data_IF_155018205236
#
_entry.id   IF_155018205236
#
_cell.length_a   1.000
_cell.length_b   1.000
_cell.length_c   1.000
_cell.angle_alpha   90.00
_cell.angle_beta   90.00
_cell.angle_gamma   90.00
#
_symmetry.space_group_name_H-M   'P 1'
#
loop_
_entity.id
_entity.type
_entity.pdbx_description
1 polymer ?
#
# COMPACT_ATOMS: atom_id res chain seq x y z
N UNK A 1 11.60 -4.10 14.98
CA UNK A 1 11.15 -2.93 15.34
C UNK A 1 9.69 -2.11 14.60
N UNK A 2 8.88 -1.84 15.51
CA UNK A 2 7.29 -1.49 15.38
C UNK A 2 7.26 -0.44 14.78
N UNK A 3 7.11 0.04 13.85
CA UNK A 3 6.66 1.32 12.82
C UNK A 3 5.48 1.61 12.85
N UNK A 4 5.05 2.44 14.05
CA UNK A 4 3.41 3.15 13.71
C UNK A 4 2.76 3.49 12.59
N UNK A 5 1.54 3.44 12.98
CA UNK A 5 0.85 4.19 11.83
C UNK A 5 0.07 5.43 12.83
N UNK A 6 0.56 6.30 12.39
CA UNK A 6 -0.55 7.80 12.76
C UNK A 6 -1.88 8.06 11.83
N UNK A 7 -2.57 8.67 12.77
CA UNK A 7 -3.43 9.15 11.41
C UNK A 7 -3.49 10.18 10.14
N UNK A 8 -2.54 11.29 11.12
CA UNK A 8 -1.92 12.02 10.01
C UNK A 8 -0.38 12.62 11.11
N UNK A 9 0.09 14.09 9.94
CA UNK A 9 1.18 14.96 10.73
C UNK A 9 0.56 15.96 10.05
N UNK A 10 -0.73 16.85 10.40
CA UNK A 10 -1.20 17.92 10.10
C UNK A 10 -1.03 18.82 10.80
N UNK A 11 -0.78 18.43 11.92
CA UNK A 11 -0.62 19.64 12.96
C UNK A 11 0.80 20.12 13.92
N UNK A 12 1.27 20.99 14.45
CA UNK A 12 2.10 21.21 15.59
C UNK A 12 2.33 20.36 16.70
N UNK A 13 1.36 20.15 17.15
CA UNK A 13 1.18 19.05 17.87
C UNK A 13 1.52 17.46 17.78
N UNK A 14 1.37 17.43 16.30
CA UNK A 14 1.39 16.13 16.20
C UNK A 14 2.75 16.19 15.49
N UNK A 15 3.33 17.27 14.52
CA UNK A 15 5.14 16.91 14.33
C UNK A 15 6.05 16.54 15.89
N UNK A 16 5.62 17.34 16.80
CA UNK A 16 6.16 17.70 17.98
C UNK A 16 6.24 16.61 18.75
N UNK A 17 4.94 15.34 18.73
CA UNK A 17 4.62 13.94 19.50
C UNK A 17 5.26 12.85 18.44
N UNK A 18 5.60 13.22 17.45
CA UNK A 18 6.10 12.53 16.80
C UNK A 18 7.61 12.43 16.75
N UNK A 19 8.12 13.84 17.07
CA UNK A 19 9.80 13.84 17.26
C UNK A 19 10.22 14.10 18.54
N UNK A 20 9.52 13.70 19.39
CA UNK A 20 9.80 13.21 21.03
C UNK A 20 10.01 12.04 20.98
N UNK A 21 9.46 10.60 19.93
CA UNK A 21 9.55 9.58 19.61
C UNK A 21 11.30 8.81 19.81
N UNK A 22 11.50 7.98 20.41
CA UNK A 22 12.68 6.78 20.18
C UNK A 22 13.62 6.82 18.98
N UNK A 23 12.30 6.21 18.00
CA UNK A 23 12.35 6.09 16.45
C UNK A 23 11.08 7.54 15.81
N UNK A 24 12.01 8.48 15.36
CA UNK A 24 11.23 9.16 14.37
C UNK A 24 11.07 8.80 12.90
N UNK A 25 10.13 7.70 12.95
CA UNK A 25 9.86 6.55 11.47
C UNK A 25 8.27 6.51 12.09
N UNK A 26 7.66 6.55 10.96
CA UNK A 26 5.40 6.43 10.99
C UNK A 26 5.41 5.98 9.52
N UNK A 27 4.09 5.75 9.96
CA UNK A 27 3.01 5.83 8.54
C UNK A 27 1.84 7.12 9.09
N UNK A 28 1.90 7.06 7.93
CA UNK A 28 0.55 8.24 8.03
C UNK A 28 -0.77 8.10 7.32
N UNK A 29 -2.08 7.51 7.96
CA UNK A 29 -3.22 7.16 6.84
C UNK A 29 -3.67 8.59 6.04
N UNK A 30 -3.84 9.81 6.40
CA UNK A 30 -3.92 10.69 5.88
C UNK A 30 -2.89 12.15 5.54
N UNK A 31 -2.12 12.20 4.52
CA UNK A 31 -2.16 11.82 3.33
C UNK A 31 -1.55 10.16 3.90
N UNK A 32 -1.79 9.45 2.99
CA UNK A 32 -1.32 7.93 2.80
C UNK A 32 0.61 7.99 2.39
N UNK A 33 1.41 8.13 3.40
CA UNK A 33 2.96 8.44 3.37
C UNK A 33 3.67 7.88 4.89
N UNK A 34 4.99 7.24 4.34
CA UNK A 34 5.87 6.81 5.23
C UNK A 34 6.74 8.46 5.86
N UNK A 35 6.79 8.54 7.03
CA UNK A 35 7.92 9.51 7.61
C UNK A 35 8.51 9.53 8.08
N UNK A 36 9.82 9.56 7.93
CA UNK A 36 11.03 9.47 8.63
C UNK A 36 12.26 10.18 8.75
N UNK A 37 12.73 10.23 9.88
CA UNK A 37 13.94 11.36 10.27
C UNK A 37 15.54 10.34 9.92
N UNK A 38 16.23 11.22 8.84
CA UNK A 38 17.77 9.75 8.63
C UNK A 38 18.45 11.29 8.53
N UNK A 39 19.23 11.02 9.81
CA UNK A 39 20.28 11.93 10.02
C UNK A 39 19.57 13.62 10.48
N UNK A 40 20.18 14.29 9.78
CA UNK A 40 19.43 15.52 9.38
C UNK A 40 18.50 15.92 8.33
N UNK A 41 17.82 14.79 7.74
CA UNK A 41 16.92 14.91 6.60
C UNK A 41 15.57 14.21 6.92
N UNK A 42 14.58 14.98 6.75
CA UNK A 42 13.33 14.34 6.43
C UNK A 42 13.23 13.93 5.52
N UNK A 43 12.60 12.28 5.42
CA UNK A 43 12.30 12.09 4.64
C UNK A 43 11.21 11.73 4.40
N UNK A 44 10.20 11.87 3.28
CA UNK A 44 8.22 11.59 3.30
C UNK A 44 8.35 10.74 1.62
N UNK A 45 7.90 9.27 1.80
CA UNK A 45 7.96 8.30 0.87
C UNK A 45 6.19 8.62 0.59
N UNK A 46 5.98 9.40 -0.70
CA UNK A 46 4.72 8.78 -1.04
C UNK A 46 3.82 7.88 -1.30
N UNK A 47 3.01 6.93 -0.30
CA UNK A 47 2.37 5.94 -0.79
C UNK A 47 1.00 5.77 -1.23
N UNK A 48 0.54 6.32 -2.24
CA UNK A 48 -0.33 6.99 -2.97
C UNK A 48 -1.30 5.02 -3.15
N UNK A 49 -2.84 5.56 -3.14
CA UNK A 49 -3.17 3.95 -3.47
C UNK A 49 -2.96 3.32 -4.80
N UNK A 50 -1.84 4.62 -5.89
CA UNK A 50 -1.38 3.74 -7.30
C UNK A 50 -0.17 2.94 -6.52
N UNK A 51 0.56 3.63 -5.94
CA UNK A 51 1.66 2.92 -5.16
C UNK A 51 1.57 1.10 -4.44
N UNK A 52 1.60 0.46 -5.41
CA UNK A 52 1.78 -1.03 -4.96
C UNK A 52 3.12 -1.52 -4.27
N UNK A 53 4.05 -1.17 -4.58
CA UNK A 53 5.08 -1.50 -3.99
C UNK A 53 5.92 -0.31 -3.63
N UNK A 54 7.06 -0.14 -2.84
CA UNK A 54 7.88 0.60 -2.43
C UNK A 54 8.57 1.41 -3.79
N UNK A 55 9.41 0.48 -4.50
CA UNK A 55 9.62 0.88 -5.81
C UNK A 55 9.35 2.13 -7.07
N UNK A 56 7.83 2.04 -6.82
CA UNK A 56 7.01 3.19 -7.42
C UNK A 56 6.66 3.93 -6.79
N UNK A 57 6.78 3.96 -5.27
CA UNK A 57 6.27 5.47 -4.46
C UNK A 57 7.63 6.56 -4.92
N UNK A 58 6.87 7.59 -4.82
CA UNK A 58 7.62 9.08 -4.57
C UNK A 58 8.31 9.18 -3.61
N UNK A 59 10.05 9.19 -3.43
CA UNK A 59 10.26 9.72 -2.23
C UNK A 59 11.13 11.31 -2.28
N UNK A 60 11.06 11.45 -1.10
CA UNK A 60 11.67 13.34 -1.50
C UNK A 60 12.67 13.51 0.42
N UNK A 61 13.76 13.44 -0.31
CA UNK A 61 14.23 14.04 0.95
C UNK A 61 14.49 15.67 1.41
N UNK A 62 14.57 16.14 2.05
CA UNK A 62 14.62 17.60 2.74
C UNK A 62 15.11 17.85 3.73
N UNK A 63 16.72 18.49 3.78
CA UNK A 63 17.43 19.04 5.37
C UNK A 63 18.45 19.90 4.44
N UNK A 64 19.65 19.66 5.57
CA UNK A 64 21.22 19.93 5.41
C UNK A 64 21.46 19.04 5.79
N UNK A 65 22.98 18.96 5.49
CA UNK A 65 24.33 18.02 5.74
C UNK A 65 24.91 18.28 7.03
N UNK A 66 24.23 19.85 7.90
CA UNK A 66 24.80 19.94 9.05
C UNK A 66 23.73 19.84 9.97
N UNK A 67 22.79 20.21 9.83
CA UNK A 67 21.49 20.49 11.22
C UNK A 67 20.05 19.85 10.12
N UNK A 68 19.37 19.81 10.97
CA UNK A 68 17.94 19.21 11.36
C UNK A 68 17.01 20.40 11.06
N UNK A 69 17.57 22.09 11.52
CA UNK A 69 16.97 23.32 11.17
C UNK A 69 16.19 23.34 10.05
N UNK A 70 16.94 23.16 8.90
CA UNK A 70 16.21 23.62 7.64
C UNK A 70 15.07 22.95 7.60
N UNK A 71 14.90 21.70 7.87
CA UNK A 71 13.85 20.58 7.58
C UNK A 71 12.64 20.52 8.81
N UNK A 72 13.56 21.54 10.05
CA UNK A 72 12.01 22.03 10.62
C UNK A 72 11.56 23.50 9.97
N UNK A 73 12.03 24.19 9.46
CA UNK A 73 11.62 25.67 8.97
C UNK A 73 11.01 25.37 8.27
N UNK A 74 11.37 24.19 7.15
CA UNK A 74 10.29 23.88 5.82
C UNK A 74 8.84 23.44 6.31
N UNK A 75 8.70 22.39 7.43
CA UNK A 75 7.73 21.80 8.26
C UNK A 75 7.05 23.04 9.08
N UNK A 76 7.31 24.20 9.49
CA UNK A 76 6.77 25.39 10.04
C UNK A 76 6.38 26.29 8.84
N UNK A 77 7.03 26.53 7.57
CA UNK A 77 6.87 27.35 6.56
C UNK A 77 5.20 26.49 5.77
N UNK A 78 5.54 25.07 5.70
CA UNK A 78 3.95 24.42 5.60
C UNK A 78 3.05 24.27 6.68
N UNK A 79 3.20 25.18 7.49
CA UNK A 79 1.76 25.29 8.82
C UNK A 79 2.00 23.86 9.43
N UNK A 80 2.71 23.25 9.87
CA UNK A 80 2.86 21.66 10.29
C UNK A 80 1.56 20.58 9.79
N UNK A 81 1.40 21.03 7.80
CA UNK A 81 0.51 20.14 7.09
C UNK A 81 1.11 19.40 6.19
N UNK A 82 1.37 17.85 6.19
CA UNK A 82 1.97 17.07 5.87
C UNK A 82 1.14 17.10 4.50
N UNK A 83 0.23 17.42 4.42
CA UNK A 83 -0.69 17.04 2.64
C UNK A 83 -0.25 18.76 2.17
N UNK A 84 -0.20 19.51 3.09
CA UNK A 84 0.56 21.19 2.22
C UNK A 84 1.93 20.97 1.48
N UNK A 85 2.55 19.98 2.54
CA UNK A 85 4.24 19.51 2.01
C UNK A 85 4.37 18.69 0.75
N UNK A 86 3.41 17.99 0.91
CA UNK A 86 3.35 16.67 -0.48
C UNK A 86 3.00 17.81 -1.48
N UNK A 87 2.11 18.15 -1.17
CA UNK A 87 1.32 19.16 -2.57
C UNK A 87 2.60 20.34 -3.47
N UNK A 88 3.02 20.98 -2.07
CA UNK A 88 4.17 22.04 -2.84
C UNK A 88 5.25 21.14 -3.49
N UNK A 89 5.75 19.88 -2.60
CA UNK A 89 6.73 19.04 -3.07
C UNK A 89 6.16 18.53 -4.59
N UNK A 90 5.01 18.13 -4.98
CA UNK A 90 4.45 17.60 -5.95
C UNK A 90 4.78 18.95 -7.31
N UNK A 91 4.80 20.31 -7.03
CA UNK A 91 4.95 21.01 -7.90
C UNK A 91 6.00 21.43 -8.34
N UNK A 92 7.16 21.15 -8.04
CA UNK A 92 8.30 21.58 -7.85
C UNK A 92 8.92 21.36 -9.08
N UNK A 93 9.55 21.67 -9.70
CA UNK A 93 10.31 21.36 -11.19
C UNK A 93 11.97 20.64 -10.38
N UNK A 94 11.73 19.71 -10.75
CA UNK A 94 13.32 19.18 -10.55
C UNK A 94 13.98 18.17 -11.33
N UNK A 95 13.74 19.04 -13.06
CA UNK A 95 14.33 19.08 -13.93
C UNK A 95 15.19 20.35 -14.17
N UNK A 96 14.94 20.99 -13.33
CA UNK A 96 15.65 22.51 -13.63
C UNK A 96 16.99 22.48 -12.56
N UNK A 97 17.42 23.88 -12.85
CA UNK A 97 18.47 24.42 -11.56
C UNK A 97 17.89 24.76 -10.26
N UNK A 98 18.40 24.07 -9.31
CA UNK A 98 17.62 24.39 -7.61
C UNK A 98 17.03 25.82 -7.53
N UNK A 99 17.64 26.39 -7.69
CA UNK A 99 18.31 28.27 -7.90
C UNK A 99 16.58 28.79 -8.30
N UNK A 100 15.83 28.28 -9.28
CA UNK A 100 15.00 29.05 -9.68
C UNK A 100 13.34 28.50 -8.98
N UNK A 101 13.12 27.37 -8.15
CA UNK A 101 11.81 27.19 -7.22
C UNK A 101 11.98 28.23 -6.30
N UNK A 102 11.27 29.31 -6.11
CA UNK A 102 10.23 30.26 -5.14
C UNK A 102 10.10 29.51 -3.89
N UNK A 103 9.71 28.18 -3.58
CA UNK A 103 9.56 27.45 -2.54
C UNK A 103 11.06 27.39 -1.92
N UNK A 104 12.16 27.06 -2.31
CA UNK A 104 13.46 27.05 -2.02
C UNK A 104 14.25 28.22 -1.76
N UNK A 105 13.98 29.39 -2.04
CA UNK A 105 14.52 30.94 -2.38
C UNK A 105 15.05 31.20 -0.80
N UNK A 106 13.48 30.91 0.07
CA UNK A 106 13.73 31.10 1.46
C UNK A 106 14.98 30.59 2.27
N UNK A 107 15.47 29.41 1.81
CA UNK A 107 16.15 28.76 2.94
C UNK A 107 17.55 28.40 1.89
N UNK A 108 18.65 29.27 2.00
CA UNK A 108 19.71 29.06 1.61
C UNK A 108 20.38 27.70 1.78
N UNK A 109 19.83 26.97 2.68
CA UNK A 109 21.09 25.96 3.27
C UNK A 109 19.49 24.73 3.29
N UNK A 110 18.45 24.47 2.31
CA UNK A 110 17.99 23.65 2.56
C UNK A 110 17.97 22.73 1.34
N UNK A 111 18.39 21.71 1.38
CA UNK A 111 18.45 20.90 -0.31
C UNK A 111 16.88 20.13 -0.08
N UNK A 112 16.23 20.11 -1.22
CA UNK A 112 15.65 18.90 -1.37
C UNK A 112 16.01 18.29 -2.82
N UNK A 113 15.43 17.11 -3.02
CA UNK A 113 15.49 16.22 -3.99
C UNK A 113 14.49 14.88 -4.13
N UNK A 114 13.91 14.79 -4.95
CA UNK A 114 13.07 13.40 -5.63
C UNK A 114 13.47 12.70 -6.27
N UNK A 115 13.07 11.64 -5.70
CA UNK A 115 13.53 9.86 -6.18
C UNK A 115 12.48 8.76 -6.25
N UNK A 116 12.51 7.83 -6.43
CA UNK A 116 12.04 6.54 -6.28
C UNK A 116 12.78 5.80 -6.18
N UNK A 117 11.77 5.32 -4.82
CA UNK A 117 12.41 4.35 -3.33
C UNK A 117 13.01 3.19 -4.27
N UNK A 118 14.38 3.27 -3.78
CA UNK A 118 14.90 1.81 -4.20
C UNK A 118 14.18 0.40 -3.15
N UNK A 119 13.60 0.40 -2.78
CA UNK A 119 13.11 -0.71 -1.50
C UNK A 119 11.76 -1.14 -1.92
N UNK A 120 12.03 -2.09 -2.22
CA UNK A 120 10.59 -3.38 -2.27
C UNK A 120 9.94 -3.56 -1.08
N UNK A 121 10.35 -3.46 -0.02
CA UNK A 121 9.61 -3.44 1.21
C UNK A 121 8.46 -2.69 1.66
N UNK A 122 8.55 -1.72 1.11
CA UNK A 122 7.24 -0.81 1.80
C UNK A 122 6.18 -1.11 1.35
N UNK A 123 5.35 -1.75 1.92
CA UNK A 123 4.01 -1.58 1.78
C UNK A 123 3.10 -0.56 2.68
N UNK A 124 2.24 0.01 1.10
CA UNK A 124 1.52 1.25 2.69
C UNK A 124 0.51 0.55 3.57
N UNK A 125 0.48 1.20 4.59
CA UNK A 125 -0.59 0.18 5.54
C UNK A 125 -1.85 0.28 5.06
N UNK A 126 -2.69 1.35 4.39
CA UNK A 126 -3.54 0.83 3.66
C UNK A 126 -4.20 -0.50 3.10
N UNK A 127 -2.97 -1.02 2.55
CA UNK A 127 -2.52 -2.50 1.40
C UNK A 127 -2.37 -3.38 2.87
N UNK A 128 -2.35 -3.19 3.88
CA UNK A 128 -2.26 -3.90 5.20
C UNK A 128 -3.01 -3.99 6.04
N UNK A 129 -4.04 -3.34 5.75
CA UNK A 129 -5.09 -3.02 7.15
C UNK A 129 -6.11 -4.30 6.77
N UNK A 130 -7.04 -3.99 8.04
CA UNK A 130 -8.18 -5.48 8.12
C UNK A 130 -8.70 -4.72 6.69
N UNK A 131 -8.53 -6.29 5.96
CA UNK A 131 -9.14 -6.46 4.38
C UNK A 131 -10.63 -6.52 5.30
N UNK A 132 -11.36 -5.65 4.65
CA UNK A 132 -13.24 -5.50 4.95
C UNK A 132 -13.58 -6.16 4.20
N UNK A 133 -14.63 -7.07 4.40
CA UNK A 133 -15.50 -7.92 3.70
C UNK A 133 -16.15 -6.88 2.59
N UNK A 134 -16.41 -7.54 0.91
CA UNK A 134 -16.56 -6.88 0.27
C UNK A 134 -18.45 -7.00 0.07
N UNK A 135 -19.49 -5.97 0.34
CA UNK A 135 -20.99 -6.22 0.33
C UNK A 135 -21.69 -6.10 -0.61
N UNK A 136 -20.68 -5.49 -2.25
CA UNK A 136 -21.30 -5.80 -3.54
C UNK A 136 -20.39 -5.81 -4.49
N UNK A 137 -20.73 -6.39 -5.43
CA UNK A 137 -19.79 -6.21 -6.62
C UNK A 137 -18.99 -4.62 -7.16
N UNK A 138 -18.00 -4.93 -7.31
CA UNK A 138 -17.17 -3.50 -7.90
C UNK A 138 -17.77 -3.25 -8.90
N UNK A 139 -17.46 -1.79 -9.74
CA UNK A 139 -17.55 -1.39 -11.03
C UNK A 139 -16.45 -2.23 -11.82
N UNK A 140 -15.31 -2.43 -11.16
CA UNK A 140 -14.20 -2.77 -11.53
C UNK A 140 -13.38 -3.62 -10.92
N UNK A 141 -12.89 -4.84 -10.91
CA UNK A 141 -12.09 -5.95 -10.65
C UNK A 141 -10.68 -5.28 -10.19
N UNK A 142 -10.44 -5.03 -8.91
CA UNK A 142 -8.97 -5.01 -8.62
C UNK A 142 -8.08 -6.08 -7.81
N UNK A 143 -6.88 -5.77 -7.63
CA UNK A 143 -6.23 -6.67 -7.22
C UNK A 143 -6.45 -6.43 -5.15
N UNK A 144 -7.31 -5.21 -5.15
CA UNK A 144 -7.23 -5.01 -3.65
C UNK A 144 -8.74 -5.74 -3.31
N UNK A 145 -9.49 -6.01 -4.45
CA UNK A 145 -10.69 -6.54 -4.26
C UNK A 145 -10.75 -8.10 -4.11
N UNK A 146 -10.13 -8.65 -4.86
CA UNK A 146 -9.63 -10.04 -4.50
C UNK A 146 -8.76 -10.50 -3.12
N UNK A 147 -7.81 -9.73 -3.35
CA UNK A 147 -7.15 -9.80 -2.08
C UNK A 147 -8.67 -9.94 -0.84
N UNK A 148 -9.40 -8.80 -0.62
CA UNK A 148 -10.75 -8.76 -0.16
C UNK A 148 -11.28 -10.03 0.02
N UNK A 149 -11.86 -10.54 -1.17
CA UNK A 149 -12.35 -12.03 -1.22
C UNK A 149 -11.92 -13.13 -0.67
N UNK A 150 -10.04 -13.29 -0.73
CA UNK A 150 -9.58 -14.27 -0.51
C UNK A 150 -9.67 -13.93 1.22
N UNK A 151 -8.85 -12.95 2.20
CA UNK A 151 -8.86 -13.02 3.13
C UNK A 151 -10.22 -13.10 3.90
N UNK A 152 -11.47 -12.90 3.29
CA UNK A 152 -12.44 -12.89 4.54
C UNK A 152 -13.23 -14.37 3.72
N UNK A 153 -12.75 -15.19 2.65
CA UNK A 153 -13.41 -15.99 2.46
C UNK A 153 -14.76 -16.49 1.77
N UNK A 154 -14.84 -15.06 0.90
CA UNK A 154 -15.58 -14.67 0.34
C UNK A 154 -15.63 -15.50 -0.88
N UNK A 155 -15.81 -16.54 -0.84
CA UNK A 155 -15.57 -17.29 -1.97
C UNK A 155 -16.10 -18.52 -2.11
N UNK A 156 -16.97 -18.95 -3.42
CA UNK A 156 -17.20 -20.51 -3.61
C UNK A 156 -16.75 -21.16 -4.65
N UNK A 157 -16.72 -22.57 -4.69
CA UNK A 157 -16.53 -23.27 -5.80
C UNK A 157 -15.31 -22.49 -6.40
N UNK A 158 -14.44 -22.73 -5.82
CA UNK A 158 -12.61 -22.74 -6.26
C UNK A 158 -11.81 -23.70 -7.24
N UNK A 159 -12.03 -23.52 -8.61
CA UNK A 159 -11.60 -24.12 -9.57
C UNK A 159 -10.56 -24.33 -10.01
N UNK A 160 -9.53 -25.43 -10.38
CA UNK A 160 -8.13 -24.91 -10.90
C UNK A 160 -8.71 -24.90 -12.81
N UNK A 161 -8.12 -23.65 -13.26
CA UNK A 161 -8.29 -23.46 -14.90
C UNK A 161 -7.05 -23.65 -15.48
N UNK A 162 -5.72 -23.90 -14.79
CA UNK A 162 -4.58 -24.26 -15.64
C UNK A 162 -4.73 -25.67 -16.52
N UNK A 163 -5.72 -25.77 -16.78
CA UNK A 163 -5.49 -26.81 -17.90
C UNK A 163 -6.35 -26.60 -19.23
N UNK A 164 -6.64 -25.02 -19.34
CA UNK A 164 -6.80 -24.81 -21.02
C UNK A 164 -5.56 -24.74 -21.55
N UNK A 165 -5.38 -25.63 -22.56
CA UNK A 165 -4.33 -25.41 -23.67
C UNK A 165 -4.90 -24.12 -24.50
N UNK A 166 -3.85 -23.32 -24.70
CA UNK A 166 -3.60 -22.60 -25.71
C UNK A 166 -4.54 -23.71 -27.41
N UNK A 167 -5.79 -23.10 -27.79
CA UNK A 167 -6.62 -23.88 -28.87
C UNK A 167 -7.63 -24.79 -28.19
N UNK A 168 -8.25 -25.15 -27.59
CA UNK A 168 -9.05 -26.28 -26.87
C UNK A 168 -10.05 -25.27 -26.53
N UNK A 169 -11.11 -25.31 -27.48
CA UNK A 169 -12.59 -24.66 -27.02
C UNK A 169 -13.74 -25.21 -26.20
N UNK A 170 -13.18 -26.44 -25.56
CA UNK A 170 -13.09 -26.94 -24.63
C UNK A 170 -12.72 -27.00 -23.09
N UNK A 171 -13.11 -25.63 -22.16
CA UNK A 171 -12.36 -25.69 -21.22
C UNK A 171 -13.59 -26.33 -20.43
N UNK A 172 -13.78 -27.63 -19.96
CA UNK A 172 -14.28 -29.07 -19.37
C UNK A 172 -13.26 -30.07 -19.20
N UNK A 173 -12.16 -29.99 -18.16
CA UNK A 173 -11.78 -31.23 -17.50
C UNK A 173 -11.21 -30.84 -16.55
N UNK A 174 -12.16 -32.24 -15.25
CA UNK A 174 -11.65 -31.71 -14.16
C UNK A 174 -10.68 -33.02 -14.04
N UNK A 175 -9.54 -32.71 -14.55
CA UNK A 175 -8.45 -33.43 -14.23
C UNK A 175 -7.74 -33.23 -12.56
N UNK A 176 -8.39 -34.41 -11.58
CA UNK A 176 -7.90 -34.80 -10.60
C UNK A 176 -6.18 -34.76 -10.30
N UNK A 177 -5.34 -34.00 -11.09
CA UNK A 177 -3.67 -33.93 -10.99
C UNK A 177 -3.30 -32.81 -10.31
N UNK A 178 -4.41 -31.72 -10.46
CA UNK A 178 -3.49 -30.03 -10.14
C UNK A 178 -4.29 -29.68 -8.88
N UNK A 179 -3.40 -29.11 -7.46
CA UNK A 179 -4.49 -28.92 -6.50
C UNK A 179 -4.24 -27.42 -6.88
N UNK A 180 -5.89 -26.79 -6.50
CA UNK A 180 -6.40 -25.54 -6.72
C UNK A 180 -5.38 -24.81 -5.73
N UNK A 181 -4.88 -23.73 -5.85
CA UNK A 181 -3.69 -23.35 -4.83
C UNK A 181 -4.46 -22.85 -3.86
N UNK A 182 -4.31 -22.65 -2.51
CA UNK A 182 -4.87 -22.22 -1.16
C UNK A 182 -5.09 -20.64 -1.74
N UNK A 183 -5.88 -20.16 -1.15
CA UNK A 183 -6.27 -18.45 -0.98
C UNK A 183 -5.55 -18.03 -0.15
N UNK A 184 -4.55 -18.47 0.80
CA UNK A 184 -3.23 -18.11 1.47
C UNK A 184 -2.16 -17.93 0.29
N UNK A 185 -1.99 -18.98 -0.64
CA UNK A 185 -1.23 -18.82 -1.20
C UNK A 185 -1.11 -17.59 -2.52
N UNK A 186 -2.41 -17.67 -2.62
CA UNK A 186 -2.52 -16.72 -3.33
C UNK A 186 -2.14 -15.27 -3.01
N UNK A 187 -2.63 -15.34 -1.64
CA UNK A 187 -2.68 -13.31 -1.06
C UNK A 187 -1.40 -13.27 -0.66
N UNK A 188 -0.28 -14.15 -0.40
CA UNK A 188 1.11 -14.08 -0.36
C UNK A 188 1.99 -13.71 -1.97
N UNK A 189 1.39 -14.72 -3.31
CA UNK A 189 1.74 -13.79 -3.90
C UNK A 189 1.49 -12.80 -4.93
N UNK A 190 -0.03 -12.24 -4.69
CA UNK A 190 -0.44 -11.09 -4.93
C UNK A 190 0.43 -9.96 -4.15
N UNK A 191 1.07 -10.45 -2.86
CA UNK A 191 1.48 -9.13 -1.89
C UNK A 191 3.20 -9.09 -2.96
N UNK A 192 3.58 -10.16 -3.41
CA UNK A 192 5.07 -10.44 -3.91
C UNK A 192 4.88 -9.86 -5.24
N UNK A 193 4.26 -9.98 -5.85
CA UNK A 193 4.57 -9.83 -7.57
C UNK A 193 3.12 -9.73 -8.35
N UNK A 194 2.66 -8.17 -7.31
CA UNK A 194 1.16 -8.14 -7.71
C UNK A 194 0.94 -7.57 -9.60
N UNK A 195 1.99 -7.42 -10.59
CA UNK A 195 2.09 -7.23 -11.57
C UNK A 195 2.10 -8.36 -12.96
N UNK A 196 2.28 -9.86 -11.71
CA UNK A 196 1.71 -10.88 -12.31
C UNK A 196 0.41 -11.34 -12.36
N UNK A 197 -0.35 -11.12 -10.87
CA UNK A 197 -1.49 -11.50 -10.57
C UNK A 197 -3.09 -10.34 -11.65
N UNK A 198 -3.59 -10.65 -12.09
CA UNK A 198 -4.77 -10.30 -12.80
C UNK A 198 -6.43 -10.89 -12.62
N UNK A 199 -7.38 -10.14 -12.10
CA UNK A 199 -8.77 -10.34 -11.94
C UNK A 199 -9.59 -10.26 -12.73
N UNK A 200 -10.11 -10.42 -13.52
CA UNK A 200 -11.17 -10.36 -14.66
C UNK A 200 -12.72 -11.53 -14.44
N UNK A 201 -13.90 -11.12 -15.05
CA UNK A 201 -15.07 -11.64 -14.88
C UNK A 201 -14.93 -12.97 -16.20
N UNK A 202 -14.93 -14.05 -15.39
CA UNK A 202 -14.57 -15.17 -16.56
C UNK A 202 -15.71 -14.94 -17.97
N UNK A 203 -14.55 -15.38 -19.13
CA UNK A 203 -15.31 -14.97 -20.23
C UNK A 203 -16.64 -15.61 -20.35
N UNK A 204 -17.08 -16.94 -20.38
CA UNK A 204 -18.06 -18.10 -20.35
C UNK A 204 -18.71 -17.90 -19.24
N UNK A 205 -19.03 -17.37 -18.01
CA UNK A 205 -19.59 -17.40 -17.38
C UNK A 205 -19.18 -15.82 -16.16
N UNK A 206 -20.48 -15.22 -16.46
CA UNK A 206 -20.67 -13.91 -15.74
C UNK A 206 -20.46 -13.77 -14.25
N UNK A 207 -21.11 -15.04 -13.95
CA UNK A 207 -21.20 -15.18 -12.29
C UNK A 207 -19.87 -15.65 -11.55
N UNK A 208 -18.78 -15.50 -12.21
CA UNK A 208 -17.56 -16.27 -11.87
C UNK A 208 -16.24 -15.42 -11.73
N UNK A 209 -15.27 -14.90 -11.04
CA UNK A 209 -14.19 -14.48 -11.15
C UNK A 209 -13.34 -15.68 -11.82
N UNK A 210 -12.22 -15.17 -12.55
CA UNK A 210 -10.61 -16.13 -13.01
C UNK A 210 -9.93 -15.10 -12.66
N UNK A 211 -8.93 -15.98 -11.48
CA UNK A 211 -7.54 -14.79 -11.63
C UNK A 211 -6.72 -15.59 -12.27
N UNK A 212 -6.23 -14.78 -13.03
CA UNK A 212 -4.65 -14.78 -14.09
C UNK A 212 -3.70 -14.66 -13.15
N UNK A 213 -2.16 -15.38 -13.73
CA UNK A 213 -1.24 -15.85 -13.03
C UNK A 213 -0.31 -15.21 -14.40
N UNK A 214 0.62 -14.54 -14.75
CA UNK A 214 1.87 -14.05 -15.98
C UNK A 214 0.79 -14.22 -17.32
N UNK A 215 -0.46 -13.98 -17.27
CA UNK A 215 -1.43 -13.88 -18.28
C UNK A 215 -2.06 -15.56 -18.60
N UNK A 216 -1.72 -16.27 -18.17
CA UNK A 216 -2.69 -17.78 -17.93
C UNK A 216 -3.38 -18.03 -17.03
N UNK A 217 -4.76 -18.17 -16.72
CA UNK A 217 -5.93 -18.63 -15.73
C UNK A 217 -5.40 -19.66 -15.22
N UNK A 218 -4.73 -19.38 -14.17
CA UNK A 218 -4.84 -19.87 -12.49
C UNK A 218 -6.23 -20.77 -12.21
N UNK A 219 -7.44 -20.21 -11.53
CA UNK A 219 -8.31 -20.76 -11.35
C UNK A 219 -9.46 -19.97 -11.14
N UNK A 220 -10.87 -20.05 -11.04
CA UNK A 220 -11.98 -19.30 -11.25
C UNK A 220 -12.80 -20.14 -9.83
N UNK A 221 -13.83 -19.05 -9.17
CA UNK A 221 -14.79 -18.97 -8.13
C UNK A 221 -15.85 -18.11 -8.42
N UNK A 222 -16.70 -18.13 -7.35
CA UNK A 222 -17.64 -17.24 -7.24
C UNK A 222 -17.68 -16.84 -5.87
N UNK A 223 -17.84 -14.98 -6.41
CA UNK A 223 -17.97 -14.29 -5.33
C UNK A 223 -19.02 -14.19 -4.17
N UNK A 224 -18.83 -14.42 -2.97
CA UNK A 224 -19.73 -14.61 -1.82
C UNK A 224 -19.99 -13.17 -1.57
N UNK A 225 -21.01 -12.33 -1.36
CA UNK A 225 -21.27 -11.27 -0.68
C UNK A 225 -21.91 -11.10 0.34
N UNK A 226 -21.73 -12.34 0.96
CA UNK A 226 -22.56 -12.76 2.33
C UNK A 226 -21.44 -12.23 3.48
N UNK A 227 -21.90 -11.64 4.63
CA UNK A 227 -21.16 -11.24 5.62
C UNK A 227 -20.53 -12.74 5.97
N UNK A 228 -19.22 -12.36 5.92
CA UNK A 228 -18.20 -13.22 6.89
C UNK A 228 -18.76 -13.51 8.24
N UNK A 229 -18.96 -14.84 8.86
CA UNK A 229 -19.05 -15.56 9.71
C UNK A 229 -18.02 -14.50 11.28
N UNK A 230 -18.80 -13.70 12.41
CA UNK A 230 -17.79 -13.18 12.87
C UNK A 230 -16.47 -13.79 13.33
N UNK A 231 -15.35 -13.93 12.74
CA UNK A 231 -14.52 -14.25 13.65
C UNK A 231 -14.20 -13.88 15.37
N UNK A 232 -14.49 -14.76 16.24
CA UNK A 232 -14.73 -14.46 17.64
C UNK A 232 -12.93 -14.43 17.98
N UNK A 233 -13.36 -13.06 18.43
CA UNK A 233 -12.07 -12.16 18.98
C UNK A 233 -11.56 -13.25 19.95
N UNK A 234 -10.60 -14.26 19.55
CA UNK A 234 -10.17 -14.49 20.30
C UNK A 234 -8.68 -13.55 21.80
N UNK A 235 -10.15 -13.38 22.99
CA UNK A 235 -9.35 -12.14 23.64
C UNK A 235 -8.18 -13.31 23.93
N UNK A 236 -7.49 -12.17 23.14
CA UNK A 236 -6.04 -12.03 23.72
C UNK A 236 -5.95 -11.70 25.35
N UNK A 237 -5.28 -12.66 25.86
CA UNK A 237 -5.34 -12.24 27.48
C UNK A 237 -4.97 -11.09 27.57
N UNK A 238 -5.33 -10.16 28.30
CA UNK A 238 -4.90 -8.24 28.38
C UNK A 238 -3.90 -8.99 29.57
N UNK A 239 -2.85 -8.54 29.41
CA UNK A 239 -2.15 -9.11 30.35
C UNK A 239 -2.45 -8.10 31.78
N UNK A 240 -2.79 -8.50 32.33
CA UNK A 240 -2.92 -7.78 33.60
C UNK A 240 -1.64 -7.29 34.58
N UNK A 241 -1.33 -6.05 34.19
CA UNK A 241 -0.75 -5.26 34.87
C UNK A 241 -0.93 -5.10 36.30
N UNK A 242 -0.35 -5.87 37.33
CA UNK A 242 -0.27 -5.79 38.62
C UNK A 242 0.64 -5.30 38.99
N UNK A 243 0.66 -3.97 39.81
CA UNK A 243 0.91 -3.39 41.18
C UNK A 243 2.48 -3.18 40.96
#
# INVERSE_FOLDING_TARGET
MNIRCLPHLNTKQAWLDFCKREVSSCFTEQPEAMVDFQTTYLMITVLDNNTRHGKQAIKYSLGSRSSLKPAWKFIQACDFNLQIMIDGLAEINFDGNVRDNSLLKAHTDLTVRKFFSKDRSIISPGNLGPMTPLTEPPPLWTLQHLSRLLANHQYRDMRTEQLALPNSDQLMVEFRGIPTPGAQEILVGIIHQPELWQIRPHPKNTDRLMILHQGTALCSFEPDFSAPEPKLAQRGTRWASTV
#
